data_IF_553038672387
#
_entry.id   IF_553038672387
#
_cell.length_a   1.000
_cell.length_b   1.000
_cell.length_c   1.000
_cell.angle_alpha   90.00
_cell.angle_beta   90.00
_cell.angle_gamma   90.00
#
_symmetry.space_group_name_H-M   'P 1'
#
loop_
_entity.id
_entity.type
_entity.pdbx_description
1 polymer ?
#
# COMPACT_ATOMS: atom_id res chain seq x y z
N UNK A 1 31.69 13.65 -27.38
CA UNK A 1 31.23 11.80 -27.25
C UNK A 1 31.04 12.04 -25.41
N UNK A 2 29.75 11.85 -24.81
CA UNK A 2 28.65 12.55 -23.98
C UNK A 2 28.93 10.89 -23.36
N UNK A 3 29.84 10.36 -22.20
CA UNK A 3 29.80 9.21 -21.43
C UNK A 3 28.25 8.96 -20.74
N UNK A 4 27.90 7.65 -21.18
CA UNK A 4 26.24 7.19 -20.74
C UNK A 4 26.98 6.51 -19.60
N UNK A 5 26.27 7.49 -18.76
CA UNK A 5 26.11 6.89 -17.36
C UNK A 5 25.01 6.15 -17.06
N UNK A 6 25.41 4.94 -17.24
CA UNK A 6 24.47 3.57 -16.55
C UNK A 6 24.28 4.04 -15.37
N UNK A 7 22.86 4.46 -14.72
CA UNK A 7 22.63 4.54 -13.83
C UNK A 7 22.74 3.49 -12.98
N UNK A 8 23.41 2.53 -12.48
CA UNK A 8 23.12 1.41 -11.51
C UNK A 8 21.67 1.74 -10.63
N UNK A 9 20.90 0.53 -10.37
CA UNK A 9 19.45 1.06 -9.79
C UNK A 9 20.32 0.95 -8.59
N UNK A 10 20.44 1.66 -7.45
CA UNK A 10 20.05 2.00 -6.46
C UNK A 10 19.12 0.98 -5.55
N UNK A 11 19.56 -0.14 -5.14
CA UNK A 11 18.47 -1.57 -4.15
C UNK A 11 17.99 -0.78 -3.33
N UNK A 12 17.00 -0.08 -3.40
CA UNK A 12 16.63 0.84 -2.13
C UNK A 12 15.90 -0.84 -1.67
N UNK A 13 16.35 -0.52 0.12
CA UNK A 13 15.69 -1.16 0.84
C UNK A 13 14.24 -1.10 1.66
N UNK A 14 13.36 -1.29 1.17
CA UNK A 14 12.06 -0.77 1.70
C UNK A 14 12.04 -1.43 3.30
N UNK A 15 11.84 -1.05 4.42
CA UNK A 15 11.28 -1.86 5.66
C UNK A 15 9.78 -1.39 5.84
N UNK A 16 9.65 -2.17 6.64
CA UNK A 16 8.07 -2.41 7.51
C UNK A 16 7.56 -1.19 7.84
N UNK A 17 8.56 -0.15 8.43
CA UNK A 17 8.31 1.33 8.63
C UNK A 17 7.99 2.12 7.75
N UNK A 18 8.59 1.71 6.46
CA UNK A 18 8.21 3.25 5.13
C UNK A 18 7.03 2.57 4.79
N UNK A 19 5.97 2.01 5.38
CA UNK A 19 4.80 1.22 5.05
C UNK A 19 3.72 1.90 6.01
N UNK A 20 4.26 2.27 6.77
CA UNK A 20 3.69 2.95 7.60
C UNK A 20 3.22 3.98 8.23
N UNK A 21 1.92 4.63 8.27
CA UNK A 21 1.31 5.90 8.00
C UNK A 21 1.24 6.46 9.34
N UNK A 22 1.31 7.99 9.58
CA UNK A 22 1.25 8.14 10.94
C UNK A 22 -0.40 8.52 11.59
N UNK A 23 -1.30 8.08 11.09
CA UNK A 23 -2.29 7.97 11.58
C UNK A 23 -3.00 6.15 12.26
N UNK A 24 -2.88 6.35 13.41
CA UNK A 24 -3.13 5.24 13.94
C UNK A 24 -4.01 4.35 14.01
N UNK A 25 -4.41 3.39 13.85
CA UNK A 25 -5.36 2.76 13.84
C UNK A 25 -6.56 2.92 15.02
N UNK A 26 -7.90 2.82 15.14
CA UNK A 26 -8.69 2.64 16.01
C UNK A 26 -9.24 1.68 16.00
N UNK A 27 -9.09 0.49 15.65
CA UNK A 27 -9.67 -0.90 15.84
C UNK A 27 -9.84 -1.12 17.54
N UNK A 28 -10.84 -2.04 17.45
CA UNK A 28 -11.00 -2.40 18.82
C UNK A 28 -9.76 -3.48 19.65
N UNK A 29 -9.95 -3.20 20.80
CA UNK A 29 -8.20 -4.16 21.39
C UNK A 29 -8.95 -5.50 21.08
N UNK A 30 -7.45 -6.52 20.34
CA UNK A 30 -7.58 -7.64 20.13
C UNK A 30 -8.69 -7.80 18.87
N UNK A 31 -8.85 -6.86 17.52
CA UNK A 31 -9.34 -6.83 16.57
C UNK A 31 -8.07 -7.30 15.45
N UNK A 32 -8.80 -8.49 14.53
CA UNK A 32 -7.86 -9.20 13.74
C UNK A 32 -7.61 -8.73 12.63
N UNK A 33 -8.01 -7.06 12.17
CA UNK A 33 -7.25 -6.42 11.02
C UNK A 33 -6.37 -6.24 11.52
N UNK A 34 -5.86 -5.84 12.99
CA UNK A 34 -4.26 -5.32 13.26
C UNK A 34 -3.47 -6.46 12.88
N UNK A 35 -3.77 -7.93 13.01
CA UNK A 35 -2.91 -8.86 11.91
C UNK A 35 -2.62 -8.54 10.91
N UNK A 36 -4.13 -8.41 9.89
CA UNK A 36 -3.97 -8.27 8.29
C UNK A 36 -2.95 -6.83 7.87
N UNK A 37 -2.66 -5.92 8.81
CA UNK A 37 -2.48 -4.75 8.69
C UNK A 37 -0.87 -5.17 8.59
N UNK A 38 -0.03 -5.89 9.78
CA UNK A 38 1.10 -6.28 10.04
C UNK A 38 1.47 -7.15 9.05
N UNK A 39 0.79 -8.29 8.87
CA UNK A 39 1.25 -9.00 7.48
C UNK A 39 1.07 -8.20 6.28
N UNK A 40 0.92 -7.24 5.66
CA UNK A 40 0.63 -5.77 4.60
C UNK A 40 1.83 -5.46 4.62
N UNK A 41 2.38 -5.07 5.61
CA UNK A 41 3.56 -3.86 6.00
C UNK A 41 4.92 -5.44 5.83
N UNK A 42 4.97 -6.37 6.39
CA UNK A 42 5.62 -7.66 6.22
C UNK A 42 6.10 -7.94 4.77
N UNK A 43 4.95 -7.92 3.98
CA UNK A 43 4.48 -8.49 2.65
C UNK A 43 5.52 -7.76 1.49
N UNK A 44 4.95 -6.36 1.84
CA UNK A 44 5.58 -5.18 0.96
C UNK A 44 6.81 -5.14 1.17
N UNK A 45 7.68 -4.86 2.21
CA UNK A 45 8.75 -5.12 2.55
C UNK A 45 9.89 -6.12 2.38
N UNK A 46 9.02 -7.20 2.17
CA UNK A 46 9.90 -8.73 2.20
C UNK A 46 9.89 -8.77 0.14
N UNK A 47 8.74 -8.23 -0.16
CA UNK A 47 8.83 -8.19 -1.51
C UNK A 47 9.55 -6.82 -2.33
N UNK A 48 10.28 -5.78 -1.31
CA UNK A 48 11.00 -4.56 -1.76
C UNK A 48 10.26 -4.10 -2.90
N UNK A 49 9.01 -3.45 -2.72
CA UNK A 49 8.26 -2.76 -2.94
C UNK A 49 8.22 -1.20 -2.72
N UNK A 50 8.69 -0.46 -3.44
CA UNK A 50 8.54 0.88 -3.52
C UNK A 50 7.06 1.51 -3.31
N UNK A 51 7.36 2.23 -1.49
CA UNK A 51 5.61 2.48 -1.51
C UNK A 51 4.54 3.27 -2.41
N UNK A 52 5.24 4.34 -3.02
CA UNK A 52 4.83 4.58 -4.65
C UNK A 52 4.66 4.29 -5.31
N UNK A 53 4.28 3.06 -5.44
CA UNK A 53 4.12 1.81 -6.89
C UNK A 53 3.17 1.38 -6.04
N UNK A 54 2.64 1.34 -4.70
CA UNK A 54 1.62 0.61 -4.22
C UNK A 54 -0.03 1.38 -4.75
N UNK A 55 -0.74 1.12 -4.49
CA UNK A 55 -2.22 1.34 -4.43
C UNK A 55 -3.07 0.88 -3.33
N UNK A 56 -3.33 1.07 -2.90
CA UNK A 56 -4.19 0.60 -1.50
C UNK A 56 -5.89 0.81 -1.55
N UNK A 57 -6.89 -0.31 -2.17
CA UNK A 57 -8.11 0.26 -2.63
C UNK A 57 -9.29 -0.16 -1.51
N UNK A 58 -9.97 0.52 -1.12
CA UNK A 58 -10.63 -0.53 -0.09
C UNK A 58 -12.22 0.49 -0.21
N UNK A 59 -13.09 -0.51 0.49
CA UNK A 59 -14.42 0.04 0.65
C UNK A 59 -15.41 0.96 2.18
N UNK A 60 -16.20 0.29 2.48
CA UNK A 60 -17.26 0.76 3.40
C UNK A 60 -16.93 -0.25 5.03
N UNK A 61 -16.33 0.08 5.86
CA UNK A 61 -15.89 -1.36 7.15
C UNK A 61 -15.14 -1.01 7.86
N UNK A 62 -15.20 -1.43 9.29
CA UNK A 62 -13.76 -1.29 9.82
C UNK A 62 -12.88 -1.76 9.50
N UNK A 63 -12.58 -3.13 8.30
CA UNK A 63 -11.06 -3.29 7.90
C UNK A 63 -11.04 -2.62 6.36
N UNK A 64 -12.01 -1.51 6.11
CA UNK A 64 -11.72 -0.65 5.08
C UNK A 64 -11.31 0.52 5.18
N UNK A 65 -10.70 0.80 6.65
CA UNK A 65 -9.85 1.92 7.04
C UNK A 65 -7.98 1.97 6.39
N UNK A 66 -7.81 0.16 6.18
CA UNK A 66 -6.43 -0.07 5.91
C UNK A 66 -5.55 1.01 4.68
N UNK A 67 -6.26 1.66 3.93
CA UNK A 67 -5.78 2.50 3.31
C UNK A 67 -5.09 3.90 3.89
N UNK A 68 -5.69 4.30 4.98
CA UNK A 68 -5.15 5.25 5.86
C UNK A 68 -4.52 5.40 6.65
N UNK A 69 -3.63 4.13 6.84
CA UNK A 69 -2.49 3.46 7.61
C UNK A 69 -1.72 2.77 7.57
N UNK A 70 -1.50 3.03 5.64
CA UNK A 70 -0.30 2.76 4.94
C UNK A 70 0.27 3.60 3.96
N UNK A 71 1.17 4.19 4.33
CA UNK A 71 1.93 5.16 3.45
C UNK A 71 2.32 4.94 1.96
N UNK A 72 1.22 4.44 1.28
CA UNK A 72 1.06 4.32 -0.04
C UNK A 72 0.16 5.45 -0.70
N UNK A 73 -0.19 4.89 -2.13
CA UNK A 73 -1.59 5.61 -2.41
C UNK A 73 -2.55 4.89 -2.16
N UNK A 74 -3.58 5.32 -1.90
CA UNK A 74 -4.87 4.78 -0.82
C UNK A 74 -6.12 5.37 -1.25
N UNK A 75 -7.03 4.59 -1.19
CA UNK A 75 -8.51 5.25 -1.91
C UNK A 75 -9.50 4.22 -0.93
N UNK A 76 -10.49 5.01 -0.37
CA UNK A 76 -11.69 4.70 0.40
C UNK A 76 -12.71 4.35 -0.74
N UNK A 77 -13.14 3.78 -1.40
CA UNK A 77 -14.25 3.29 -2.12
C UNK A 77 -15.70 3.48 -1.75
N UNK A 78 -16.78 3.24 -2.07
CA UNK A 78 -18.31 2.85 -1.47
C UNK A 78 -18.13 1.56 -1.32
N UNK A 79 -19.52 1.47 -0.29
CA UNK A 79 -19.61 -0.03 0.07
C UNK A 79 -19.74 -0.99 -0.97
N UNK A 80 -19.28 -1.97 -1.07
CA UNK A 80 -19.46 -2.92 -2.20
C UNK A 80 -18.81 -3.06 -3.87
N UNK A 81 -17.95 -1.43 -3.62
CA UNK A 81 -17.70 -1.55 -4.86
C UNK A 81 -16.05 -1.26 -5.29
N UNK A 82 -15.39 -1.90 -4.23
CA UNK A 82 -14.09 -1.92 -4.49
C UNK A 82 -13.53 -2.44 -5.52
N UNK A 83 -13.94 -3.50 -6.16
CA UNK A 83 -13.51 -4.10 -6.96
C UNK A 83 -13.67 -3.52 -8.48
N UNK A 84 -14.71 -2.57 -8.47
CA UNK A 84 -14.66 -2.04 -10.22
C UNK A 84 -13.69 -0.95 -10.02
N UNK A 85 -13.48 0.25 -8.96
CA UNK A 85 -12.75 0.78 -8.38
C UNK A 85 -10.90 0.42 -9.03
N UNK A 86 -10.63 -0.48 -8.47
CA UNK A 86 -9.64 -1.18 -8.25
C UNK A 86 -8.85 -2.18 -9.90
N UNK A 87 -9.95 -2.06 -10.31
CA UNK A 87 -9.53 -2.39 -11.98
C UNK A 87 -9.63 -1.54 -12.57
N UNK A 88 -10.59 -0.82 -12.84
CA UNK A 88 -9.82 0.62 -13.34
C UNK A 88 -8.61 1.46 -13.14
N UNK A 89 -8.02 1.36 -11.55
CA UNK A 89 -7.17 1.79 -11.64
C UNK A 89 -6.00 1.30 -12.32
N UNK A 90 -5.80 0.24 -12.08
CA UNK A 90 -4.69 -0.68 -12.43
C UNK A 90 -4.69 -1.59 -14.17
N UNK A 91 -6.19 -1.08 -14.73
CA UNK A 91 -6.20 -0.47 -16.03
C UNK A 91 -5.54 0.82 -16.72
N UNK A 92 -5.63 1.87 -16.17
CA UNK A 92 -4.95 2.92 -15.96
C UNK A 92 -3.64 3.03 -15.86
N UNK A 93 -3.45 2.25 -14.99
CA UNK A 93 -2.09 2.10 -15.17
C UNK A 93 -1.82 0.46 -14.68
N UNK A 94 -1.15 0.24 -15.68
CA UNK A 94 -0.72 -1.01 -15.52
C UNK A 94 0.65 -1.88 -14.85
N UNK A 95 1.73 -1.27 -14.16
CA UNK A 95 2.65 -0.91 -13.42
C UNK A 95 2.31 -1.01 -11.87
#
# INVERSE_FOLDING_TARGET
>A
MAQNIVEEPVIQNYGIKDYKSETKPIWCPGCGDFGVLSALYNALSNLNIPPEDVAVISGIGCSSRLPGYMATYGFNSVHGRILPIATGVKMANPD
#
